data_IF_263449114722
#
_entry.id   IF_263449114722
#
_cell.length_a   1.000
_cell.length_b   1.000
_cell.length_c   1.000
_cell.angle_alpha   90.00
_cell.angle_beta   90.00
_cell.angle_gamma   90.00
#
_symmetry.space_group_name_H-M   'P 1'
#
loop_
_entity.id
_entity.type
_entity.pdbx_description
1 polymer ?
#
# COMPACT_ATOMS: atom_id res chain seq x y z
N UNK A 1 -10.94 -22.53 10.34
CA UNK A 1 -9.59 -23.32 9.30
C UNK A 1 -8.31 -23.48 9.86
N UNK A 2 -7.33 -24.11 8.83
CA UNK A 2 -5.80 -24.10 10.06
C UNK A 2 -5.23 -22.79 9.81
N UNK A 3 -4.13 -22.66 11.05
CA UNK A 3 -4.08 -21.43 10.88
C UNK A 3 -2.82 -21.40 9.68
N UNK A 4 -2.50 -20.59 9.45
CA UNK A 4 -1.41 -20.54 7.83
C UNK A 4 -0.42 -20.42 8.52
N UNK A 5 0.90 -20.78 8.06
CA UNK A 5 2.04 -20.89 8.43
C UNK A 5 2.90 -19.83 7.72
N UNK A 6 3.18 -18.73 8.06
CA UNK A 6 4.13 -17.51 7.79
C UNK A 6 5.46 -18.07 7.28
N UNK A 7 6.30 -17.98 6.18
CA UNK A 7 7.79 -18.17 6.08
C UNK A 7 8.15 -17.16 6.40
N UNK A 8 7.77 -15.60 6.46
CA UNK A 8 8.50 -14.44 7.01
C UNK A 8 7.54 -13.94 7.86
N UNK A 9 7.97 -13.36 8.81
CA UNK A 9 7.28 -12.36 10.14
C UNK A 9 6.44 -13.01 10.98
N UNK A 10 6.91 -14.52 10.80
CA UNK A 10 5.86 -15.98 11.50
C UNK A 10 5.68 -15.29 13.14
N UNK A 11 6.38 -14.05 13.94
CA UNK A 11 6.04 -13.62 15.01
C UNK A 11 4.18 -12.62 15.14
N UNK A 12 4.54 -11.95 13.73
CA UNK A 12 3.66 -10.69 13.28
C UNK A 12 2.20 -10.90 14.35
N UNK A 13 1.41 -12.50 13.80
CA UNK A 13 0.51 -12.60 14.76
C UNK A 13 0.50 -12.87 16.04
N UNK A 14 1.43 -13.08 16.91
CA UNK A 14 1.70 -13.49 18.19
C UNK A 14 1.78 -12.05 18.86
N UNK A 15 2.50 -11.02 17.28
CA UNK A 15 2.57 -9.71 18.30
C UNK A 15 1.52 -8.58 18.23
N UNK A 16 0.55 -9.06 17.07
CA UNK A 16 -0.74 -8.22 17.09
C UNK A 16 -1.66 -9.06 18.22
N UNK A 17 -1.77 -9.84 18.60
CA UNK A 17 -2.61 -10.50 19.82
C UNK A 17 -1.99 -9.69 21.06
N UNK A 18 -0.71 -9.53 21.18
CA UNK A 18 -0.51 -8.44 22.48
C UNK A 18 -0.61 -7.06 22.71
N UNK A 19 -0.53 -6.52 21.25
CA UNK A 19 -0.30 -5.29 21.11
C UNK A 19 -1.04 -4.60 19.83
N UNK A 20 -1.19 -3.26 19.60
CA UNK A 20 -1.22 -2.66 18.14
C UNK A 20 -0.16 -2.23 17.72
N UNK A 21 0.24 -3.05 16.54
CA UNK A 21 1.45 -2.07 15.62
C UNK A 21 1.04 -1.09 15.01
N UNK A 22 2.00 0.04 14.64
CA UNK A 22 2.06 0.73 14.12
C UNK A 22 2.79 0.89 12.78
N UNK A 23 1.82 0.93 11.98
CA UNK A 23 1.92 1.54 10.32
C UNK A 23 3.06 2.93 9.90
N UNK A 24 3.62 2.88 9.33
CA UNK A 24 4.03 4.27 8.65
C UNK A 24 2.93 4.80 8.36
N UNK A 25 3.37 6.14 7.13
CA UNK A 25 2.35 7.20 6.96
C UNK A 25 3.02 7.17 5.42
N UNK A 26 2.22 8.22 5.10
CA UNK A 26 1.99 9.19 3.38
C UNK A 26 3.71 9.17 2.83
N UNK A 27 4.12 8.29 1.72
CA UNK A 27 5.10 8.73 1.42
C UNK A 27 5.11 9.64 0.28
N UNK A 28 4.36 9.53 -0.59
CA UNK A 28 4.10 11.01 -1.27
C UNK A 28 4.06 12.21 -1.05
N UNK A 29 3.76 12.28 0.18
CA UNK A 29 3.56 13.79 1.05
C UNK A 29 5.28 14.14 1.92
N UNK A 30 5.66 13.36 1.97
CA UNK A 30 6.95 13.06 2.34
C UNK A 30 7.79 13.54 1.41
N UNK A 31 7.64 12.69 -0.10
CA UNK A 31 8.49 13.35 -0.82
C UNK A 31 8.16 14.55 -1.54
N UNK A 32 7.11 14.44 -1.38
CA UNK A 32 7.05 16.44 -2.51
C UNK A 32 7.82 17.34 -1.04
N UNK A 33 8.11 17.43 0.58
CA UNK A 33 8.56 18.14 0.71
C UNK A 33 10.01 18.78 0.43
N UNK A 34 10.70 17.55 -0.30
CA UNK A 34 11.92 17.73 -0.80
C UNK A 34 11.85 18.79 -1.84
N UNK A 35 10.42 18.88 -2.34
CA UNK A 35 10.61 19.70 -3.66
C UNK A 35 11.70 19.25 -5.03
N UNK A 36 11.87 18.52 -5.27
CA UNK A 36 12.22 17.85 -6.32
C UNK A 36 12.30 18.00 -7.30
N UNK A 37 12.84 18.74 -8.19
CA UNK A 37 12.85 19.12 -9.40
C UNK A 37 12.66 17.86 -10.81
N UNK A 38 12.84 18.20 -11.79
CA UNK A 38 12.72 17.11 -12.79
C UNK A 38 14.63 16.23 -13.23
N UNK A 39 15.27 17.41 -12.70
CA UNK A 39 16.55 16.57 -13.16
C UNK A 39 17.01 16.26 -11.78
N UNK A 40 16.49 16.34 -10.59
CA UNK A 40 16.67 15.22 -9.51
C UNK A 40 15.82 14.27 -9.53
N UNK A 41 15.32 14.00 -10.17
CA UNK A 41 13.95 12.61 -10.64
C UNK A 41 14.64 12.01 -11.23
N UNK A 42 15.68 12.69 -12.24
CA UNK A 42 16.19 11.85 -13.68
C UNK A 42 17.66 11.09 -12.85
N UNK A 43 18.29 12.05 -12.27
CA UNK A 43 18.95 11.84 -11.79
C UNK A 43 20.20 11.32 -12.64
N UNK A 44 21.42 11.05 -12.68
CA UNK A 44 23.00 11.00 -13.61
C UNK A 44 21.92 9.23 -14.85
N UNK A 45 21.54 9.09 -14.16
CA UNK A 45 21.09 7.34 -14.88
C UNK A 45 19.74 7.92 -15.92
N UNK A 46 19.15 8.65 -15.67
CA UNK A 46 18.05 8.67 -17.06
C UNK A 46 17.87 10.64 -17.16
N UNK A 47 19.37 11.15 -17.28
CA UNK A 47 19.61 12.53 -17.40
C UNK A 47 19.51 12.74 -19.09
N UNK A 48 19.06 11.50 -20.25
CA UNK A 48 18.51 12.05 -21.52
C UNK A 48 17.30 11.41 -22.15
N UNK A 49 16.57 10.95 -20.81
CA UNK A 49 16.05 10.37 -21.06
C UNK A 49 14.40 10.91 -21.55
N UNK A 50 13.95 10.92 -22.52
CA UNK A 50 12.90 11.18 -23.82
C UNK A 50 12.12 12.13 -22.54
N UNK A 51 10.79 11.45 -22.08
CA UNK A 51 9.79 12.04 -20.86
C UNK A 51 9.99 12.31 -19.67
N UNK A 52 9.11 13.21 -19.10
CA UNK A 52 9.36 13.80 -17.97
C UNK A 52 9.14 13.08 -16.93
N UNK A 53 9.54 12.75 -16.09
CA UNK A 53 9.34 11.72 -15.06
C UNK A 53 9.30 12.69 -13.65
N UNK A 54 9.26 13.38 -13.59
CA UNK A 54 9.09 14.60 -11.91
C UNK A 54 7.31 13.76 -12.03
N UNK A 55 6.85 12.95 -10.74
CA UNK A 55 5.57 12.59 -10.44
C UNK A 55 5.78 11.28 -10.36
N UNK A 56 7.06 10.42 -10.84
CA UNK A 56 6.87 9.05 -10.74
C UNK A 56 8.12 8.87 -9.43
N UNK A 57 7.21 8.61 -8.32
CA UNK A 57 8.09 8.73 -6.82
C UNK A 57 8.62 7.67 -6.77
N UNK A 58 8.26 6.15 -6.98
CA UNK A 58 8.88 4.57 -7.25
C UNK A 58 10.25 4.94 -8.03
N UNK A 59 10.56 5.61 -9.01
CA UNK A 59 11.39 5.57 -9.89
C UNK A 59 12.96 6.89 -8.61
N UNK A 60 12.08 7.48 -7.74
CA UNK A 60 13.19 7.61 -6.83
C UNK A 60 14.15 6.55 -5.84
N UNK A 61 13.55 5.65 -5.89
CA UNK A 61 13.91 4.37 -5.43
C UNK A 61 15.71 3.69 -6.45
N UNK A 62 15.83 4.05 -7.17
CA UNK A 62 16.72 4.10 -7.90
C UNK A 62 17.58 5.46 -8.21
N UNK A 63 17.32 6.51 -8.66
CA UNK A 63 17.46 7.84 -8.73
C UNK A 63 17.87 8.71 -7.14
N UNK A 64 17.13 8.59 -6.04
CA UNK A 64 17.66 9.47 -4.81
C UNK A 64 17.23 8.54 -3.82
N UNK A 65 17.92 7.13 -3.70
CA UNK A 65 17.44 6.02 -2.86
C UNK A 65 17.72 6.89 -0.85
N UNK A 66 18.91 7.89 -1.54
CA UNK A 66 19.18 8.81 -0.05
C UNK A 66 17.45 9.42 0.41
N UNK A 67 16.91 10.19 -0.07
CA UNK A 67 15.56 10.47 -0.19
C UNK A 67 14.44 9.45 0.53
N UNK A 68 14.02 8.34 -0.01
CA UNK A 68 13.61 7.30 0.49
C UNK A 68 14.40 6.47 2.01
N UNK A 69 15.22 6.66 1.79
CA UNK A 69 16.22 5.91 3.49
C UNK A 69 15.87 6.75 4.53
N UNK A 70 16.20 8.34 3.88
CA UNK A 70 15.57 9.56 5.03
C UNK A 70 14.32 9.13 5.28
N UNK A 71 13.34 9.15 4.69
CA UNK A 71 11.91 9.17 5.16
C UNK A 71 11.76 7.81 5.85
N UNK A 72 12.40 6.94 5.42
CA UNK A 72 12.21 5.40 6.28
C UNK A 72 12.55 5.66 7.69
N UNK A 73 13.38 5.98 7.61
CA UNK A 73 14.57 6.16 8.78
C UNK A 73 13.30 7.26 9.71
N UNK A 74 12.81 8.30 9.42
CA UNK A 74 12.12 8.96 10.14
C UNK A 74 10.66 8.75 10.41
N UNK A 75 10.04 7.79 9.89
CA UNK A 75 9.26 7.27 10.78
C UNK A 75 9.54 5.92 11.27
N UNK A 76 10.35 5.22 11.70
CA UNK A 76 10.99 4.28 12.34
C UNK A 76 11.48 4.94 13.74
N UNK A 77 11.90 6.00 13.65
CA UNK A 77 12.54 6.92 14.80
C UNK A 77 11.48 7.56 15.27
N UNK A 78 10.03 7.80 14.44
CA UNK A 78 8.68 7.88 15.19
C UNK A 78 8.05 7.58 16.34
N UNK A 79 8.77 5.94 15.76
CA UNK A 79 8.10 4.61 16.08
C UNK A 79 7.38 3.43 15.66
N UNK A 80 7.05 3.91 13.95
CA UNK A 80 6.49 2.92 13.35
C UNK A 80 6.95 1.34 13.53
N UNK A 81 6.27 0.52 13.69
CA UNK A 81 7.07 -1.45 13.72
C UNK A 81 6.78 -1.70 12.35
N UNK A 82 6.02 -1.10 11.34
CA UNK A 82 5.72 -1.57 10.00
C UNK A 82 5.59 -0.23 9.24
N UNK A 83 6.80 -0.88 7.97
CA UNK A 83 7.25 0.20 7.29
C UNK A 83 7.02 0.01 5.67
N UNK A 84 6.25 0.79 4.64
CA UNK A 84 5.74 0.41 3.38
C UNK A 84 6.79 1.14 2.39
N UNK A 85 7.07 -0.43 1.75
CA UNK A 85 7.63 0.06 0.46
C UNK A 85 7.28 1.26 -0.60
N UNK A 86 8.27 2.27 -1.08
CA UNK A 86 7.85 3.00 -2.01
C UNK A 86 7.44 2.68 -3.51
N UNK A 87 6.32 1.85 -3.80
CA UNK A 87 6.28 0.66 -4.58
C UNK A 87 4.41 1.15 -4.93
N UNK A 88 3.90 1.80 -4.22
CA UNK A 88 2.65 2.21 -4.79
C UNK A 88 2.38 1.60 -6.47
N UNK A 89 2.81 2.63 -7.25
CA UNK A 89 2.75 2.96 -8.69
C UNK A 89 3.77 1.73 -9.50
N UNK A 90 4.43 0.54 -8.52
CA UNK A 90 5.76 0.01 -9.68
C UNK A 90 5.08 -0.84 -9.96
N UNK A 91 4.10 -1.20 -10.95
CA UNK A 91 3.62 -2.39 -11.86
C UNK A 91 3.87 -1.32 -13.30
N UNK A 92 3.91 -2.85 -13.93
CA UNK A 92 4.59 -2.61 -15.27
C UNK A 92 3.49 -1.62 -16.28
N UNK A 93 1.92 -1.94 -15.32
CA UNK A 93 1.12 -1.10 -15.80
C UNK A 93 0.89 -0.26 -15.54
N UNK A 94 1.41 0.95 -14.23
CA UNK A 94 1.45 2.02 -13.78
C UNK A 94 2.49 2.70 -14.52
N UNK A 95 4.04 2.14 -14.41
CA UNK A 95 4.93 2.73 -15.25
C UNK A 95 5.18 2.79 -16.85
N UNK A 96 3.75 2.11 -17.02
CA UNK A 96 4.04 2.43 -19.16
C UNK A 96 3.36 3.78 -19.37
N UNK A 97 2.79 4.73 -18.11
CA UNK A 97 2.35 5.81 -18.54
C UNK A 97 4.02 6.71 -18.55
N UNK A 98 5.13 6.30 -17.58
CA UNK A 98 6.16 7.02 -18.15
C UNK A 98 7.28 6.53 -19.11
N UNK A 99 7.08 5.49 -19.78
CA UNK A 99 7.51 4.25 -20.83
C UNK A 99 8.85 3.59 -19.76
N UNK A 100 8.07 3.41 -18.45
CA UNK A 100 9.53 2.93 -17.78
C UNK A 100 8.85 1.45 -17.07
N UNK A 101 7.96 0.63 -17.92
CA UNK A 101 7.30 -1.02 -17.72
C UNK A 101 8.28 -1.24 -17.20
N UNK A 102 9.18 -1.33 -18.17
CA UNK A 102 10.73 -2.72 -17.38
C UNK A 102 11.61 -2.32 -16.76
N UNK A 103 11.11 -1.19 -15.83
CA UNK A 103 12.18 -0.87 -14.93
C UNK A 103 11.40 -1.11 -13.46
N UNK A 104 10.02 -2.01 -13.63
CA UNK A 104 8.82 -2.10 -12.22
C UNK A 104 9.51 -3.18 -11.53
N UNK A 105 10.26 -4.09 -12.21
CA UNK A 105 10.44 -5.19 -11.48
C UNK A 105 11.81 -4.69 -10.43
N UNK A 106 13.06 -3.78 -11.16
CA UNK A 106 14.31 -3.36 -10.35
C UNK A 106 13.85 -2.28 -9.42
N UNK A 107 12.67 -1.48 -9.60
CA UNK A 107 11.92 -0.62 -8.55
C UNK A 107 11.47 -1.23 -7.28
N UNK A 108 10.58 -2.46 -7.40
CA UNK A 108 10.42 -3.45 -6.31
C UNK A 108 11.11 -3.58 -5.23
N UNK A 109 12.31 -4.30 -6.42
CA UNK A 109 13.73 -5.18 -5.24
C UNK A 109 14.16 -3.35 -4.73
N UNK A 110 14.28 -2.61 -5.59
CA UNK A 110 15.60 -1.83 -4.89
C UNK A 110 14.78 -0.69 -4.01
N UNK A 111 13.39 -0.48 -3.96
CA UNK A 111 12.52 0.09 -2.89
C UNK A 111 12.44 -1.17 -1.62
N UNK A 112 11.98 -1.95 -1.74
CA UNK A 112 12.46 -3.07 -1.08
C UNK A 112 13.47 -3.30 -0.19
N UNK A 113 14.55 -3.73 -0.67
CA UNK A 113 16.01 -3.42 -0.20
C UNK A 113 16.33 -2.07 1.18
N UNK A 114 15.79 -0.93 0.03
CA UNK A 114 16.12 0.33 1.02
C UNK A 114 15.45 0.11 2.53
N UNK A 115 14.25 -0.16 2.75
CA UNK A 115 13.43 -0.69 3.27
C UNK A 115 13.80 -1.22 4.28
N UNK A 116 14.01 -2.42 4.02
CA UNK A 116 14.84 -3.34 4.67
C UNK A 116 16.21 -3.34 5.66
N UNK A 117 17.55 -2.48 4.64
CA UNK A 117 18.53 -2.05 5.35
C UNK A 117 17.84 -0.57 6.58
N UNK A 118 16.77 0.03 6.35
CA UNK A 118 16.01 0.90 7.45
C UNK A 118 15.57 -0.16 8.42
N UNK A 119 15.09 -1.24 8.34
CA UNK A 119 14.07 -1.84 9.52
C UNK A 119 15.62 -2.61 10.09
N UNK A 120 16.48 -3.13 9.84
CA UNK A 120 17.03 -3.46 10.20
C UNK A 120 18.33 -2.81 11.18
N UNK A 121 18.60 -1.36 10.74
CA UNK A 121 18.98 -0.75 11.57
C UNK A 121 18.26 -0.40 12.80
N UNK A 122 16.77 -0.37 12.90
CA UNK A 122 15.74 -0.01 13.84
C UNK A 122 15.87 -1.14 14.63
N UNK A 123 15.37 -2.17 14.19
CA UNK A 123 14.90 -3.30 15.01
C UNK A 123 15.76 -3.73 16.14
N UNK A 124 14.99 -4.35 17.05
CA UNK A 124 15.85 -4.59 18.59
C UNK A 124 14.80 -6.10 18.79
N UNK A 125 15.67 -7.13 19.42
CA UNK A 125 15.18 -8.52 19.53
C UNK A 125 13.41 -8.30 20.21
N UNK A 126 13.50 -6.98 21.52
CA UNK A 126 12.20 -6.69 21.77
C UNK A 126 11.25 -5.96 20.78
N UNK A 127 11.86 -5.62 19.98
CA UNK A 127 11.10 -4.66 18.71
C UNK A 127 11.21 -4.85 17.41
N UNK A 128 11.13 -5.65 16.85
CA UNK A 128 11.34 -5.84 15.53
C UNK A 128 10.28 -5.24 14.23
N UNK A 129 11.11 -4.87 13.67
CA UNK A 129 10.29 -4.10 12.54
C UNK A 129 10.61 -5.00 11.20
N UNK A 130 9.06 -4.47 10.40
CA UNK A 130 8.65 -5.01 9.35
C UNK A 130 9.08 -4.33 8.33
N UNK A 131 9.26 -5.00 6.84
CA UNK A 131 9.15 -4.26 5.35
C UNK A 131 8.07 -5.15 5.15
N UNK A 132 6.95 -4.04 4.80
CA UNK A 132 5.40 -4.08 4.34
C UNK A 132 5.46 -3.78 2.91
N UNK A 133 5.66 -4.47 1.42
CA UNK A 133 5.39 -4.96 0.26
C UNK A 133 4.49 -3.82 0.08
N UNK A 134 4.14 -2.23 -0.39
CA UNK A 134 3.18 -2.02 -0.66
C UNK A 134 2.89 -2.25 -2.43
N UNK A 135 1.53 -2.77 -2.67
CA UNK A 135 1.05 -3.20 -3.64
C UNK A 135 -0.39 -2.04 -3.84
N UNK A 136 -0.34 -1.35 -4.95
CA UNK A 136 -1.10 -0.24 -4.97
C UNK A 136 -2.01 -0.39 -6.33
N UNK A 137 -3.24 0.19 -6.37
CA UNK A 137 -4.13 0.26 -7.56
C UNK A 137 -2.94 0.78 -8.85
N UNK A 138 -3.63 -0.01 -9.90
CA UNK A 138 -3.24 0.45 -11.28
C UNK A 138 -4.16 1.52 -12.04
N UNK A 139 -3.67 2.72 -12.96
CA UNK A 139 -4.36 3.81 -13.22
C UNK A 139 -5.30 3.04 -14.22
N UNK A 140 -5.42 1.71 -14.91
CA UNK A 140 -6.36 1.53 -15.37
C UNK A 140 -7.35 0.09 -14.71
N UNK A 141 -8.32 0.09 -14.76
CA UNK A 141 -9.38 -0.53 -14.13
C UNK A 141 -9.75 -1.48 -15.35
N UNK A 142 -10.14 -3.20 -14.68
CA UNK A 142 -10.70 -4.01 -15.33
C UNK A 142 -12.39 -4.10 -14.97
N UNK A 143 -12.90 -3.59 -14.33
CA UNK A 143 -14.10 -3.73 -13.88
C UNK A 143 -14.77 -2.48 -14.20
N UNK A 144 -14.53 -1.12 -14.36
CA UNK A 144 -15.19 0.05 -15.05
C UNK A 144 -14.30 0.87 -16.55
N UNK A 145 -16.03 0.73 -17.56
CA UNK A 145 -15.46 1.36 -19.50
C UNK A 145 -14.61 2.54 -18.86
N UNK A 146 -13.55 2.64 -19.66
CA UNK A 146 -13.09 4.35 -19.95
C UNK A 146 -14.01 4.98 -21.16
N UNK A 147 -14.67 4.15 -21.75
CA UNK A 147 -15.63 4.76 -22.58
C UNK A 147 -17.20 5.00 -22.06
N UNK A 148 -17.58 5.98 -21.40
CA UNK A 148 -19.46 6.45 -21.41
C UNK A 148 -19.83 5.78 -22.84
N UNK A 149 -19.97 5.71 -23.99
CA UNK A 149 -20.44 4.66 -24.86
C UNK A 149 -20.34 3.99 -24.97
N UNK A 150 -19.29 2.94 -25.05
CA UNK A 150 -18.71 1.49 -24.49
C UNK A 150 -19.29 0.76 -23.22
N UNK A 151 -19.76 0.45 -22.08
CA UNK A 151 -19.78 -0.26 -20.99
C UNK A 151 -19.08 -1.02 -21.52
N UNK A 152 -18.57 -1.84 -22.26
CA UNK A 152 -18.00 -3.27 -22.62
C UNK A 152 -16.24 -2.82 -22.42
N UNK A 153 -16.58 -1.76 -23.07
CA UNK A 153 -14.84 -1.00 -23.44
C UNK A 153 -14.05 -1.54 -21.97
N UNK A 154 -12.78 -1.91 -21.99
CA UNK A 154 -11.61 -2.31 -21.20
C UNK A 154 -10.24 -1.84 -21.59
N UNK A 155 -9.42 -0.89 -20.94
CA UNK A 155 -8.23 -0.73 -21.25
C UNK A 155 -7.01 -1.91 -20.66
N UNK A 156 -7.36 -2.49 -19.56
CA UNK A 156 -6.50 -3.58 -18.91
C UNK A 156 -7.68 -4.84 -19.09
N UNK A 157 -7.16 -6.18 -18.60
CA UNK A 157 -7.54 -7.32 -18.36
C UNK A 157 -6.85 -8.40 -17.30
N UNK A 158 -7.45 -9.02 -17.50
CA UNK A 158 -7.04 -9.50 -15.45
C UNK A 158 -6.11 -10.23 -16.41
N UNK A 159 -5.51 -11.03 -16.64
CA UNK A 159 -4.49 -11.87 -17.23
C UNK A 159 -2.90 -10.45 -16.80
N UNK A 160 -3.25 -9.52 -17.71
CA UNK A 160 -2.09 -8.21 -17.80
C UNK A 160 -2.24 -8.03 -16.27
N UNK A 161 -3.05 -7.41 -15.91
CA UNK A 161 -3.16 -6.85 -14.49
C UNK A 161 -2.29 -8.25 -13.79
N UNK A 162 -3.03 -9.58 -13.33
CA UNK A 162 -1.99 -10.99 -12.97
C UNK A 162 -0.52 -11.18 -12.86
N UNK A 163 -0.12 -10.56 -14.31
CA UNK A 163 1.39 -10.81 -14.53
C UNK A 163 1.90 -9.93 -14.10
N UNK A 164 1.03 -8.59 -14.03
CA UNK A 164 2.33 -7.44 -13.58
C UNK A 164 2.07 -7.37 -12.41
N UNK A 165 1.28 -7.64 -11.69
CA UNK A 165 1.16 -7.83 -9.62
C UNK A 165 2.17 -8.79 -9.82
N UNK A 166 2.12 -10.12 -10.58
CA UNK A 166 3.24 -11.39 -10.36
C UNK A 166 4.41 -10.79 -10.25
N UNK A 167 5.17 -10.00 -10.91
CA UNK A 167 6.46 -9.17 -11.22
C UNK A 167 6.54 -8.52 -10.36
N UNK A 168 5.86 -7.66 -9.74
CA UNK A 168 5.78 -6.85 -8.49
C UNK A 168 5.87 -7.55 -7.45
N UNK A 169 5.35 -8.42 -7.01
CA UNK A 169 5.81 -9.76 -5.91
C UNK A 169 6.73 -10.10 -6.01
N UNK A 170 7.44 -10.56 -7.13
CA UNK A 170 8.69 -10.91 -6.79
C UNK A 170 9.70 -10.42 -6.94
N UNK A 171 9.50 -9.17 -6.95
CA UNK A 171 10.53 -7.97 -6.76
C UNK A 171 10.67 -7.57 -5.23
N UNK A 172 9.44 -7.52 -4.80
CA UNK A 172 8.60 -7.02 -3.06
C UNK A 172 9.83 -8.25 -2.56
N UNK A 173 9.53 -9.54 -2.76
CA UNK A 173 10.16 -10.68 -1.65
C UNK A 173 11.49 -11.06 -2.48
N UNK A 174 11.96 -10.73 -3.30
CA UNK A 174 13.60 -10.76 -3.32
C UNK A 174 14.17 -9.43 -2.57
N UNK A 175 13.41 -8.21 -3.07
CA UNK A 175 14.16 -6.99 -1.72
C UNK A 175 13.94 -7.06 -0.03
N UNK A 176 13.28 -8.01 -0.19
CA UNK A 176 13.75 -8.30 1.49
C UNK A 176 11.89 -8.03 2.01
N UNK A 177 10.70 -7.90 1.57
CA UNK A 177 9.54 -7.75 2.16
C UNK A 177 9.37 -8.72 3.31
N UNK A 178 8.39 -8.42 4.46
CA UNK A 178 8.28 -9.44 5.49
C UNK A 178 6.76 -9.83 5.24
N UNK A 179 6.21 -8.58 4.56
CA UNK A 179 4.32 -8.40 4.80
C UNK A 179 3.95 -8.10 3.08
N UNK A 180 3.24 -8.63 2.66
CA UNK A 180 2.49 -8.18 1.42
C UNK A 180 1.15 -7.18 1.78
N UNK A 181 0.83 -5.99 1.42
CA UNK A 181 -0.14 -5.47 1.23
C UNK A 181 -0.67 -4.59 0.48
N UNK A 182 -2.21 -5.04 -0.23
CA UNK A 182 -2.74 -5.12 -1.35
C UNK A 182 -3.64 -3.74 -0.80
N UNK A 183 -3.29 -2.06 -1.41
CA UNK A 183 -4.14 -0.95 -0.44
C UNK A 183 -4.39 -0.03 -1.94
N UNK A 184 -5.53 0.56 -1.08
CA UNK A 184 -6.29 2.09 -2.07
C UNK A 184 -7.03 0.83 -2.59
N UNK A 185 -7.38 -0.20 -2.51
CA UNK A 185 -8.71 -0.48 -3.22
C UNK A 185 -9.95 -0.02 -3.63
N UNK A 186 -9.92 0.13 -4.82
CA UNK A 186 -11.26 1.02 -5.76
C UNK A 186 -11.89 -0.14 -6.52
N UNK A 187 -11.61 -1.06 -6.97
CA UNK A 187 -11.91 -2.27 -7.75
C UNK A 187 -11.49 -3.20 -7.42
N UNK A 188 -12.60 -4.04 -7.11
CA UNK A 188 -12.71 -5.55 -6.38
C UNK A 188 -11.92 -6.36 -7.51
N UNK A 189 -12.01 -6.13 -8.77
CA UNK A 189 -11.22 -7.44 -10.03
C UNK A 189 -9.90 -7.20 -9.91
N UNK A 190 -9.75 -5.58 -10.06
CA UNK A 190 -7.98 -5.30 -9.96
C UNK A 190 -7.72 -6.30 -8.58
N UNK A 191 -7.98 -5.88 -7.13
CA UNK A 191 -7.65 -6.39 -6.67
C UNK A 191 -7.72 -8.15 -6.47
N UNK A 192 -8.06 -8.65 -6.60
CA UNK A 192 -8.59 -10.26 -7.05
C UNK A 192 -7.37 -10.68 -8.12
N UNK A 193 -7.18 -10.08 -9.24
CA UNK A 193 -5.52 -10.01 -10.24
C UNK A 193 -4.48 -10.06 -9.19
N UNK A 194 -4.02 -9.04 -8.25
CA UNK A 194 -3.33 -9.07 -7.33
C UNK A 194 -2.87 -10.54 -6.58
N UNK A 195 -4.24 -9.91 -5.73
CA UNK A 195 -4.52 -11.28 -4.64
C UNK A 195 -4.14 -13.25 -5.78
N UNK A 196 -4.36 -13.34 -6.77
CA UNK A 196 -4.37 -14.42 -7.31
C UNK A 196 -2.90 -14.50 -7.69
N UNK A 197 -2.29 -13.32 -8.14
CA UNK A 197 -0.67 -13.18 -8.25
C UNK A 197 -0.19 -13.81 -7.32
N UNK A 198 -0.51 -13.15 -6.01
CA UNK A 198 0.08 -13.44 -4.45
C UNK A 198 0.23 -15.33 -4.59
N UNK A 199 -0.89 -15.66 -4.15
CA UNK A 199 -1.08 -16.92 -4.49
C UNK A 199 -0.53 -17.38 -5.24
N UNK A 200 -0.75 -17.67 -6.40
CA UNK A 200 0.50 -18.14 -7.77
C UNK A 200 1.91 -17.96 -7.04
N UNK A 201 2.38 -16.99 -6.73
CA UNK A 201 3.68 -17.17 -6.32
C UNK A 201 4.36 -17.68 -4.79
N UNK A 202 2.83 -17.54 -4.06
CA UNK A 202 3.12 -18.73 -3.08
C UNK A 202 3.47 -20.23 -3.06
N UNK A 203 2.33 -20.71 -4.30
CA UNK A 203 2.41 -21.64 -4.94
C UNK A 203 3.75 -21.83 -5.30
N UNK A 204 4.40 -21.30 -6.22
CA UNK A 204 5.53 -21.40 -6.93
C UNK A 204 6.81 -21.17 -5.90
N UNK A 205 6.44 -20.45 -4.96
CA UNK A 205 7.79 -19.95 -4.53
C UNK A 205 8.19 -20.83 -3.17
N UNK A 206 7.06 -21.88 -2.68
CA UNK A 206 7.07 -22.36 -1.04
C UNK A 206 7.03 -21.00 -0.13
N UNK A 207 7.66 -19.86 -0.84
CA UNK A 207 7.12 -18.78 0.63
C UNK A 207 5.26 -18.26 0.94
N UNK A 208 5.19 -17.97 2.14
CA UNK A 208 4.26 -17.40 2.02
C UNK A 208 4.10 -16.52 3.40
N UNK A 209 3.34 -14.86 2.75
CA UNK A 209 4.11 -14.00 4.08
C UNK A 209 2.56 -13.72 4.36
N UNK A 210 2.37 -13.01 5.76
CA UNK A 210 1.16 -12.34 5.64
C UNK A 210 0.80 -11.54 5.13
N UNK A 211 -0.20 -11.25 5.12
CA UNK A 211 -1.31 -9.72 3.61
C UNK A 211 -1.95 -9.63 4.36
N UNK A 212 -2.06 -8.25 3.77
CA UNK A 212 -2.98 -6.87 4.63
C UNK A 212 -3.25 -6.32 2.94
N UNK A 213 -4.85 -6.36 3.09
CA UNK A 213 -5.60 -5.57 2.44
C UNK A 213 -6.37 -4.80 2.54
N UNK A 214 -6.36 -3.58 1.97
CA UNK A 214 -7.35 -2.41 2.29
C UNK A 214 -7.93 -1.87 1.27
N UNK A 215 -8.57 -1.51 1.80
CA UNK A 215 -9.81 -0.89 0.35
C UNK A 215 -9.88 0.93 0.88
N UNK A 216 -10.43 1.41 -0.14
CA UNK A 216 -10.86 2.65 -0.04
C UNK A 216 -11.86 3.36 -0.47
N UNK A 217 -12.99 3.68 0.20
CA UNK A 217 -14.22 4.52 0.60
C UNK A 217 -14.18 5.54 -0.11
N UNK A 218 -14.34 5.49 -1.61
CA UNK A 218 -14.54 6.78 -2.75
C UNK A 218 -15.50 7.94 -2.08
N UNK A 219 -16.54 7.66 -1.51
CA UNK A 219 -17.88 9.08 -1.44
C UNK A 219 -18.52 8.45 -0.14
N UNK A 220 -19.24 9.87 -0.17
CA UNK A 220 -20.43 9.56 1.47
C UNK A 220 -21.25 8.35 1.20
N UNK A 221 -21.55 7.45 0.14
CA UNK A 221 -22.37 6.62 0.04
C UNK A 221 -21.82 5.11 0.93
N UNK A 222 -20.45 5.20 1.06
CA UNK A 222 -19.81 4.36 1.80
C UNK A 222 -19.16 2.98 1.30
N UNK A 223 -18.96 3.38 -0.02
CA UNK A 223 -19.27 2.27 -1.08
C UNK A 223 -17.52 2.44 -2.05
N UNK A 224 -16.93 1.50 -2.31
CA UNK A 224 -15.22 1.54 -3.57
C UNK A 224 -16.26 2.02 -5.02
N UNK A 225 -15.39 2.61 -5.71
CA UNK A 225 -15.48 3.23 -6.97
C UNK A 225 -16.27 1.96 -7.93
N UNK A 226 -16.33 0.55 -7.44
CA UNK A 226 -16.60 -0.59 -8.22
C UNK A 226 -18.30 -0.76 -7.59
N UNK A 227 -18.43 0.02 -6.68
CA UNK A 227 -19.69 -0.01 -6.48
C UNK A 227 -19.93 -1.00 -5.08
N UNK A 228 -18.98 -1.22 -4.14
CA UNK A 228 -19.22 -2.50 -3.11
C UNK A 228 -19.26 -2.19 -1.94
N UNK A 229 -20.37 -1.88 -1.04
CA UNK A 229 -20.31 -1.73 0.25
C UNK A 229 -19.21 -2.47 0.76
N UNK A 230 -18.59 -2.12 2.06
CA UNK A 230 -17.48 -2.33 3.29
C UNK A 230 -17.80 -3.66 3.31
N UNK A 231 -19.04 -4.30 3.57
CA UNK A 231 -19.45 -5.61 3.91
C UNK A 231 -19.30 -6.31 2.98
N UNK A 232 -19.70 -6.23 1.23
CA UNK A 232 -19.15 -6.74 -0.13
C UNK A 232 -17.97 -6.46 -0.22
N UNK A 233 -17.64 -5.41 -0.15
CA UNK A 233 -15.71 -5.96 -0.46
C UNK A 233 -15.27 -6.86 0.34
N UNK A 234 -15.23 -6.89 1.91
CA UNK A 234 -14.79 -7.85 2.56
C UNK A 234 -15.26 -9.38 2.07
N UNK A 235 -16.68 -9.69 1.84
CA UNK A 235 -16.98 -10.67 1.02
C UNK A 235 -16.38 -11.21 -0.45
N UNK A 236 -15.86 -10.05 -0.59
CA UNK A 236 -15.18 -10.45 -2.26
C UNK A 236 -13.45 -10.43 -2.14
N UNK A 237 -13.01 -10.45 -1.16
CA UNK A 237 -11.66 -10.45 -0.65
C UNK A 237 -11.25 -11.45 0.39
N UNK A 238 -11.96 -11.93 1.17
CA UNK A 238 -11.87 -12.92 2.80
C UNK A 238 -11.40 -13.95 1.68
N UNK A 239 -11.38 -14.71 0.74
CA UNK A 239 -10.97 -16.22 0.44
C UNK A 239 -9.76 -16.13 0.65
N UNK A 240 -8.77 -15.08 0.16
CA UNK A 240 -6.82 -14.75 0.38
C UNK A 240 -6.68 -14.93 1.55
N UNK A 241 -7.89 -15.14 3.12
CA UNK A 241 -7.42 -15.42 4.42
C UNK A 241 -6.06 -14.31 4.69
N UNK A 242 -6.49 -12.82 4.48
CA UNK A 242 -5.84 -12.21 4.83
C UNK A 242 -5.71 -11.90 6.32
N UNK A 243 -4.39 -11.45 7.32
CA UNK A 243 -4.18 -11.10 8.25
C UNK A 243 -4.84 -10.27 8.63
N UNK A 244 -4.70 -8.88 8.14
CA UNK A 244 -5.48 -7.41 8.00
C UNK A 244 -6.31 -7.50 7.27
N UNK A 245 -7.37 -7.23 7.38
CA UNK A 245 -8.17 -6.27 6.46
C UNK A 245 -8.78 -4.44 7.04
N UNK A 246 -8.37 -3.79 6.25
CA UNK A 246 -8.72 -2.51 6.27
C UNK A 246 -9.11 -1.38 5.35
N UNK A 247 -9.25 -0.18 5.70
CA UNK A 247 -9.69 1.09 5.20
C UNK A 247 -8.30 2.19 5.08
N UNK A 248 -8.03 2.80 4.05
CA UNK A 248 -7.19 3.83 4.23
C UNK A 248 -7.93 4.82 2.65
N UNK A 249 -6.96 6.02 3.01
CA UNK A 249 -7.31 7.09 2.23
C UNK A 249 -8.38 7.84 2.00
N UNK A 250 -8.90 9.02 1.19
CA UNK A 250 -9.99 9.01 0.77
C UNK A 250 -10.42 10.04 2.16
N UNK A 251 -10.96 9.55 2.98
CA UNK A 251 -11.97 10.20 4.35
C UNK A 251 -10.66 10.30 5.62
N UNK A 252 -11.07 11.79 5.92
CA UNK A 252 -10.41 11.52 7.40
C UNK A 252 -11.03 10.75 8.35
N UNK A 253 -9.89 10.87 9.43
CA UNK A 253 -10.85 9.47 10.21
C UNK A 253 -12.21 9.60 11.05
N UNK A 254 -12.60 10.51 11.49
CA UNK A 254 -13.94 11.08 12.01
C UNK A 254 -14.76 10.39 10.92
N UNK A 255 -14.48 10.38 9.84
CA UNK A 255 -15.73 10.31 8.90
C UNK A 255 -15.44 8.79 8.08
N UNK A 256 -14.80 7.61 8.50
CA UNK A 256 -13.74 6.70 8.22
C UNK A 256 -14.50 5.83 9.31
N UNK A 257 -15.04 6.14 10.58
CA UNK A 257 -15.33 5.71 11.96
C UNK A 257 -16.63 4.67 11.54
N UNK A 258 -17.43 4.96 11.01
CA UNK A 258 -18.71 4.20 10.99
C UNK A 258 -18.57 2.82 9.77
N UNK A 259 -17.26 2.85 8.55
CA UNK A 259 -17.28 1.99 8.00
C UNK A 259 -16.37 1.14 8.43
N UNK A 260 -14.90 1.73 10.10
CA UNK A 260 -14.21 0.67 10.25
C UNK A 260 -14.79 -0.48 11.46
N UNK A 261 -15.76 0.27 11.81
CA UNK A 261 -16.90 -0.32 12.92
C UNK A 261 -17.47 -1.15 12.29
N UNK A 262 -18.29 -1.25 10.83
CA UNK A 262 -18.53 -2.10 10.15
C UNK A 262 -17.99 -3.28 9.69
N UNK A 263 -16.87 -3.02 9.50
CA UNK A 263 -15.84 -3.91 8.88
C UNK A 263 -15.29 -4.81 10.04
N UNK A 264 -14.77 -4.30 11.42
CA UNK A 264 -14.49 -5.13 12.24
C UNK A 264 -15.46 -6.22 12.58
N UNK A 265 -16.76 -5.68 12.58
CA UNK A 265 -18.00 -6.68 13.14
C UNK A 265 -17.79 -7.56 11.99
N UNK A 266 -18.11 -7.68 10.87
CA UNK A 266 -18.09 -8.36 9.49
C UNK A 266 -16.95 -9.40 9.60
N UNK A 267 -15.67 -8.59 9.68
CA UNK A 267 -14.57 -9.66 9.45
C UNK A 267 -14.01 -10.66 10.46
N UNK A 268 -14.83 -10.72 11.80
CA UNK A 268 -14.71 -11.69 12.94
C UNK A 268 -12.92 -11.53 12.83
N UNK A 269 -12.73 -12.74 13.35
CA UNK A 269 -10.83 -12.84 14.03
C UNK A 269 -10.29 -12.02 13.26
N UNK A 270 -10.30 -11.37 11.97
CA UNK A 270 -9.47 -10.50 11.18
C UNK A 270 -9.00 -9.66 11.80
N UNK A 271 -7.86 -9.30 11.98
CA UNK A 271 -7.11 -8.13 12.54
C UNK A 271 -7.73 -6.82 11.23
N UNK A 272 -7.98 -5.59 11.99
CA UNK A 272 -8.35 -4.39 11.14
C UNK A 272 -7.29 -3.26 11.08
N UNK A 273 -7.12 -3.40 9.92
CA UNK A 273 -5.90 -1.76 9.87
C UNK A 273 -6.46 -0.90 9.29
N UNK A 274 -6.03 0.73 9.74
CA UNK A 274 -7.11 1.95 9.33
C UNK A 274 -6.00 2.71 9.31
N UNK A 275 -5.91 3.43 8.19
CA UNK A 275 -4.44 4.70 7.85
C UNK A 275 -5.73 5.78 7.10
N UNK A 276 -6.17 7.03 8.05
CA UNK A 276 -7.20 7.77 7.03
C UNK A 276 -6.22 8.99 6.59
N UNK A 277 -7.04 9.51 5.68
CA UNK A 277 -6.45 11.11 5.44
C UNK A 277 -6.06 11.79 6.71
N UNK A 278 -5.72 12.98 6.99
CA UNK A 278 -5.65 14.15 7.95
C UNK A 278 -6.79 14.75 8.03
N UNK A 279 -7.92 14.38 7.26
CA UNK A 279 -8.92 15.33 7.03
C UNK A 279 -9.06 15.83 5.90
N UNK A 280 -9.48 16.50 5.10
CA UNK A 280 -9.56 16.73 3.71
C UNK A 280 -8.35 17.52 3.58
N UNK A 281 -8.20 18.00 2.07
CA UNK A 281 -6.93 17.96 1.11
C UNK A 281 -7.42 20.07 0.99
N UNK A 282 -6.94 20.60 2.11
CA UNK A 282 -6.48 22.31 2.11
C UNK A 282 -5.43 22.47 1.81
N UNK A 283 -5.56 23.24 0.81
CA UNK A 283 -4.03 24.14 -0.05
C UNK A 283 -3.65 24.94 0.59
N UNK A 284 -4.49 25.41 1.84
CA UNK A 284 -4.29 26.79 2.49
C UNK A 284 -3.57 26.31 3.67
N UNK A 285 -3.48 25.13 3.84
CA UNK A 285 -2.88 24.50 5.42
C UNK A 285 -1.30 24.09 5.14
N UNK A 286 -0.54 24.56 5.97
CA UNK A 286 0.38 24.28 6.16
C UNK A 286 0.97 22.92 6.04
N UNK A 287 0.03 21.95 6.39
CA UNK A 287 0.16 20.33 6.14
C UNK A 287 -0.28 19.81 4.56
N UNK A 288 -1.07 21.03 3.96
CA UNK A 288 -1.73 20.50 2.99
C UNK A 288 -3.09 19.82 3.22
N UNK A 289 -3.23 19.86 4.57
CA UNK A 289 -5.08 18.83 4.87
C UNK A 289 -5.16 20.09 6.54
N UNK A 290 -6.32 19.46 6.46
CA UNK A 290 -7.15 20.12 7.55
C UNK A 290 -6.72 19.81 9.12
N UNK A 291 -6.98 18.32 9.24
CA UNK A 291 -6.23 17.98 10.67
C UNK A 291 -4.57 18.21 11.13
N UNK A 292 -4.48 18.34 12.09
CA UNK A 292 -3.09 18.01 12.85
C UNK A 292 -2.47 16.97 13.57
N UNK A 293 -1.70 16.35 13.72
CA UNK A 293 -1.05 15.29 14.23
C UNK A 293 -1.47 14.75 15.23
N UNK A 294 -2.03 15.87 16.33
CA UNK A 294 -2.51 15.85 17.87
C UNK A 294 -4.23 15.46 17.77
N UNK A 295 -5.15 16.07 16.78
CA UNK A 295 -6.76 15.50 15.72
C UNK A 295 -6.58 14.35 15.62
N UNK A 296 -5.87 13.89 14.69
CA UNK A 296 -5.57 12.17 14.11
C UNK A 296 -5.07 11.14 15.19
N UNK A 297 -3.91 11.68 15.92
CA UNK A 297 -3.41 11.01 17.02
C UNK A 297 -4.91 10.73 18.37
N UNK A 298 -5.67 11.71 18.02
CA UNK A 298 -6.86 11.57 19.35
C UNK A 298 -7.82 10.55 18.54
N UNK A 299 -8.33 10.52 17.22
CA UNK A 299 -9.07 9.93 16.60
C UNK A 299 -8.73 8.42 16.44
N UNK A 300 -7.24 8.14 16.17
CA UNK A 300 -6.71 6.92 15.92
C UNK A 300 -6.70 6.16 17.44
N UNK A 301 -6.89 6.63 18.88
CA UNK A 301 -6.71 6.83 20.16
C UNK A 301 -7.70 6.20 20.58
N UNK A 302 -8.96 7.20 20.11
CA UNK A 302 -10.34 6.50 19.91
C UNK A 302 -10.60 5.34 19.80
N UNK A 303 -10.44 4.94 18.29
CA UNK A 303 -10.78 3.61 17.65
C UNK A 303 -10.14 2.35 18.27
N UNK A 304 -8.58 2.43 18.44
CA UNK A 304 -7.83 1.84 19.27
C UNK A 304 -8.94 1.59 20.95
N UNK A 305 -9.05 2.52 21.97
CA UNK A 305 -9.88 2.05 22.71
C UNK A 305 -11.61 1.74 22.31
N UNK A 306 -12.03 1.49 21.03
CA UNK A 306 -13.26 1.08 20.87
C UNK A 306 -13.26 -0.73 20.51
N UNK A 307 -12.04 -1.15 19.90
CA UNK A 307 -12.12 -2.37 19.88
C UNK A 307 -11.83 -2.90 18.40
#
# INVERSE_FOLDING_TARGET
MKPLIYTRAANLPATLAQRIMILDGAMGTMVQRFKLTEEQFRGERFKDFPKDVKGNNELLSLTRPDVIADIHEKYLAAGADMIETNTFGATAVAQADYDMAHLAREMNVASARIARAACDKYSTPDRPRYVVGALGPTPKTASISPDVNDPGARNVNFEELRAAYYEQVEGLVEGGADVLLVETIFDTLNAKAALFAIEEFFEASGERLPLIISGTVTDASGRILSGQTVTAFWYSVRHAQPLAIGLNCALGAAVMRPYIQELSRVAGDTYISCYPNAGLPNPMAETGFDETPEVTARLLHEFAAEG
#
